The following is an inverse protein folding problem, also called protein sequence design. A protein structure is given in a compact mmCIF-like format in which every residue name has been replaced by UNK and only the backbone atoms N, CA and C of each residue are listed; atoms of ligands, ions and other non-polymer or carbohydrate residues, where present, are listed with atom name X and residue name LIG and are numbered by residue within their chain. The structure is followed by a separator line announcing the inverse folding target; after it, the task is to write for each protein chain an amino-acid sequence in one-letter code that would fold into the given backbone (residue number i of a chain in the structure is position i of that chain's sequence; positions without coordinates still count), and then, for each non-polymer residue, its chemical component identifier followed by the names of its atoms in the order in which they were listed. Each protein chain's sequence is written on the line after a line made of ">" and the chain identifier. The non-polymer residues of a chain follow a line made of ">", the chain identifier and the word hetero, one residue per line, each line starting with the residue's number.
data_IF_001794033283
#
_entry.id   IF_001794033283
#
_cell.length_a   1.000
_cell.length_b   1.000
_cell.length_c   1.000
_cell.angle_alpha   90.00
_cell.angle_beta   90.00
_cell.angle_gamma   90.00
#
_symmetry.space_group_name_H-M   'P 1'
#
loop_
_entity.id
_entity.type
_entity.pdbx_description
1 polymer ?
#
# COMPACT_ATOMS: atom_id res chain seq x y z
N UNK A 1 3.72 10.50 -7.17
CA UNK A 1 3.22 11.19 -7.98
C UNK A 1 3.27 12.85 -7.83
N UNK A 2 4.06 13.08 -8.82
CA UNK A 2 5.47 14.34 -9.25
C UNK A 2 4.67 15.43 -9.09
N UNK A 3 3.55 15.97 -8.97
CA UNK A 3 2.91 17.50 -7.98
C UNK A 3 3.16 17.39 -6.94
N UNK A 4 2.68 16.84 -5.84
CA UNK A 4 3.54 17.03 -4.54
C UNK A 4 5.02 17.21 -4.45
N UNK A 5 5.94 16.36 -5.44
CA UNK A 5 7.15 16.57 -5.66
C UNK A 5 7.82 17.87 -6.16
N UNK A 6 7.26 18.43 -7.15
CA UNK A 6 7.42 19.32 -7.91
C UNK A 6 6.57 20.82 -6.80
N UNK A 7 5.85 20.86 -6.21
CA UNK A 7 4.83 21.70 -5.74
C UNK A 7 4.20 21.85 -4.67
N UNK A 8 5.28 21.43 -3.97
CA UNK A 8 4.69 21.15 -2.07
C UNK A 8 3.52 22.55 -2.06
N UNK A 9 3.69 23.32 -1.90
CA UNK A 9 2.97 24.72 -1.24
C UNK A 9 1.73 24.84 -2.08
N UNK A 10 1.28 23.77 -2.96
CA UNK A 10 0.19 24.37 -3.53
C UNK A 10 -0.94 23.00 -3.43
N UNK A 11 -0.34 21.75 -3.07
CA UNK A 11 -0.54 20.22 -3.21
C UNK A 11 0.15 19.80 -2.08
N UNK A 12 -0.06 20.63 -1.11
CA UNK A 12 0.20 20.08 0.58
C UNK A 12 2.15 19.17 -0.06
N UNK A 13 2.38 18.95 1.37
CA UNK A 13 3.90 17.70 1.55
C UNK A 13 3.50 16.91 1.75
N UNK A 14 4.63 16.30 1.39
CA UNK A 14 4.42 14.35 1.29
C UNK A 14 4.22 14.45 3.14
N UNK A 15 3.58 13.74 3.86
CA UNK A 15 3.38 13.39 5.05
C UNK A 15 4.45 12.17 5.08
N UNK A 16 5.36 12.87 6.28
CA UNK A 16 6.44 12.23 6.83
C UNK A 16 6.27 10.80 7.32
N UNK A 17 6.25 9.65 6.81
CA UNK A 17 6.42 8.40 7.16
C UNK A 17 7.60 8.05 8.59
N UNK A 18 6.68 8.17 9.70
CA UNK A 18 7.19 7.87 10.99
C UNK A 18 7.61 6.47 11.67
N UNK A 19 7.37 5.50 10.54
CA UNK A 19 7.80 3.97 10.44
C UNK A 19 7.15 2.92 10.96
N UNK A 20 5.68 3.67 11.32
CA UNK A 20 4.25 2.81 11.95
C UNK A 20 4.16 1.76 10.51
N UNK A 21 3.90 0.73 11.41
CA UNK A 21 2.87 -0.51 10.13
C UNK A 21 1.88 0.23 9.76
N UNK A 22 1.66 -0.55 8.42
CA UNK A 22 -0.25 -0.01 8.11
C UNK A 22 -1.14 -0.30 8.71
N UNK A 23 -1.97 0.35 8.77
CA UNK A 23 -3.19 -0.36 9.44
C UNK A 23 -3.14 -1.71 8.38
N UNK A 24 -3.84 -3.41 9.12
CA UNK A 24 -3.94 -4.21 8.64
C UNK A 24 -5.43 -3.95 7.71
N UNK A 25 -5.46 -4.34 6.45
CA UNK A 25 -6.71 -4.26 6.20
C UNK A 25 -8.01 -5.49 5.77
N UNK A 26 -9.12 -4.89 6.56
CA UNK A 26 -10.23 -6.00 7.09
C UNK A 26 -10.42 -7.20 5.52
N UNK A 27 -10.79 -8.09 6.04
CA UNK A 27 -11.16 -9.28 4.88
C UNK A 27 -11.94 -8.40 3.69
N UNK A 28 -12.70 -7.74 3.97
CA UNK A 28 -13.88 -7.17 3.03
C UNK A 28 -12.94 -6.07 2.35
N UNK A 29 -12.23 -5.73 2.58
CA UNK A 29 -10.99 -4.76 1.91
C UNK A 29 -10.14 -5.40 1.17
N UNK A 30 -10.02 -6.37 0.92
CA UNK A 30 -9.01 -7.59 0.60
C UNK A 30 -9.55 -7.79 -0.85
N UNK A 31 -9.68 -7.08 -2.29
CA UNK A 31 -9.68 -7.62 -3.37
C UNK A 31 -9.56 -8.97 -4.02
N UNK A 32 -8.43 -10.07 -3.42
CA UNK A 32 -7.58 -11.06 -3.53
C UNK A 32 -7.46 -11.78 -1.72
N UNK A 33 -7.82 -13.21 -1.97
CA UNK A 33 -7.53 -14.12 -1.34
C UNK A 33 -5.97 -14.00 -1.64
N UNK A 34 -5.47 -13.51 -0.32
CA UNK A 34 -3.77 -13.33 -0.22
C UNK A 34 -2.97 -14.56 -0.16
N UNK A 35 -3.19 -15.56 0.64
CA UNK A 35 -2.56 -16.57 0.43
C UNK A 35 -2.97 -17.44 -0.19
N UNK A 36 -4.20 -17.31 -1.17
CA UNK A 36 -3.93 -18.10 -2.31
C UNK A 36 -3.25 -17.51 -4.00
N UNK A 37 -2.77 -16.39 -3.63
CA UNK A 37 -2.11 -15.94 -4.41
C UNK A 37 -0.62 -15.92 -3.82
N UNK A 38 -0.34 -16.44 -2.76
CA UNK A 38 1.10 -16.50 -2.21
C UNK A 38 1.87 -17.88 -2.82
N UNK A 39 0.73 -19.33 -2.66
CA UNK A 39 0.53 -20.38 -3.04
C UNK A 39 0.65 -20.56 -4.77
N UNK A 40 0.59 -19.73 -5.48
CA UNK A 40 0.36 -19.52 -6.82
C UNK A 40 1.84 -19.22 -7.15
N UNK A 41 2.34 -17.93 -6.47
CA UNK A 41 3.89 -17.67 -7.12
C UNK A 41 4.48 -18.86 -6.40
N UNK A 42 4.62 -19.15 -5.16
CA UNK A 42 5.32 -20.08 -4.69
C UNK A 42 5.25 -21.63 -5.63
N UNK A 43 4.29 -21.83 -6.51
CA UNK A 43 3.62 -23.30 -7.16
C UNK A 43 3.27 -24.01 -6.49
N UNK A 44 3.23 -23.59 -5.21
CA UNK A 44 1.89 -24.58 -4.57
C UNK A 44 0.77 -25.11 -4.21
N UNK A 45 0.38 -24.70 -5.87
CA UNK A 45 -0.84 -25.35 -6.31
C UNK A 45 -0.92 -26.30 -7.72
#
# INVERSE_FOLDING_TARGET
>A
MAAKELYPERFGQWPSYDGGRYPDFSPEEQLFDHQRVADIINGDI
#
